data_IF_134255787886
#
_entry.id   IF_134255787886
#
_cell.length_a   1.000
_cell.length_b   1.000
_cell.length_c   1.000
_cell.angle_alpha   90.00
_cell.angle_beta   90.00
_cell.angle_gamma   90.00
#
_symmetry.space_group_name_H-M   'P 1'
#
loop_
_entity.id
_entity.type
_entity.pdbx_description
1 polymer ?
#
# COMPACT_ATOMS: atom_id res chain seq x y z
N UNK A 1 -36.71 9.39 -13.01
CA UNK A 1 -38.02 8.43 -13.91
C UNK A 1 -38.67 7.74 -13.38
N UNK A 2 -38.93 8.22 -11.57
CA UNK A 2 -40.56 8.39 -11.32
C UNK A 2 -40.87 9.50 -11.32
N UNK A 3 -40.08 10.66 -11.81
CA UNK A 3 -40.77 12.29 -12.16
C UNK A 3 -41.09 12.16 -13.76
N UNK A 4 -41.02 10.56 -14.41
CA UNK A 4 -41.54 10.71 -16.05
C UNK A 4 -42.76 9.90 -16.18
N UNK A 5 -43.21 9.43 -14.90
CA UNK A 5 -45.11 8.84 -15.17
C UNK A 5 -45.52 9.90 -14.68
N UNK A 6 -45.62 10.79 -13.80
CA UNK A 6 -46.11 12.01 -13.60
C UNK A 6 -46.06 12.99 -14.90
N UNK A 7 -45.48 12.88 -15.95
CA UNK A 7 -45.51 13.61 -17.36
C UNK A 7 -46.28 13.14 -18.77
N UNK A 8 -46.95 11.66 -18.17
CA UNK A 8 -47.43 10.83 -19.23
C UNK A 8 -48.93 11.08 -19.07
N UNK A 9 -49.34 11.42 -19.97
CA UNK A 9 -51.23 11.25 -20.39
C UNK A 9 -51.62 10.19 -20.28
N UNK A 10 -52.53 9.70 -18.65
CA UNK A 10 -52.80 9.60 -18.39
C UNK A 10 -54.34 9.42 -19.28
N UNK A 11 -55.38 8.28 -19.35
CA UNK A 11 -57.03 8.57 -19.62
C UNK A 11 -57.71 8.12 -18.85
N UNK A 12 -58.83 8.75 -18.29
CA UNK A 12 -59.70 8.72 -17.36
C UNK A 12 -59.50 7.35 -16.71
N UNK A 13 -59.94 6.13 -17.79
CA UNK A 13 -60.18 4.90 -17.12
C UNK A 13 -58.69 4.08 -16.74
N UNK A 14 -57.51 5.07 -17.00
CA UNK A 14 -56.18 4.76 -16.09
C UNK A 14 -55.21 4.12 -17.19
N UNK A 15 -55.13 4.33 -18.47
CA UNK A 15 -54.87 4.27 -19.13
C UNK A 15 -53.88 5.14 -19.45
N UNK A 16 -52.17 4.75 -20.33
CA UNK A 16 -51.22 5.62 -20.72
C UNK A 16 -51.22 5.42 -22.62
N UNK A 17 -51.47 6.54 -23.09
CA UNK A 17 -51.37 7.07 -24.46
C UNK A 17 -50.40 6.84 -24.93
N UNK A 18 -49.81 5.94 -25.92
CA UNK A 18 -48.36 5.38 -26.65
C UNK A 18 -49.08 5.24 -28.35
N UNK A 19 -47.75 5.75 -28.78
CA UNK A 19 -47.81 5.81 -30.53
C UNK A 19 -47.42 4.64 -31.19
N UNK A 20 -48.62 3.30 -31.79
CA UNK A 20 -48.63 2.45 -32.39
C UNK A 20 -47.45 2.34 -33.67
N UNK A 21 -46.56 3.90 -33.75
CA UNK A 21 -45.41 3.15 -34.89
C UNK A 21 -44.16 3.17 -34.39
N UNK A 22 -44.12 3.65 -32.80
CA UNK A 22 -42.63 3.80 -31.99
C UNK A 22 -42.59 2.91 -30.40
N UNK A 23 -44.08 3.01 -30.24
CA UNK A 23 -44.26 2.89 -28.60
C UNK A 23 -43.81 4.13 -27.93
N UNK A 24 -43.70 5.38 -28.50
CA UNK A 24 -42.98 6.19 -27.55
C UNK A 24 -44.87 7.12 -26.87
N UNK A 25 -44.39 7.31 -25.39
CA UNK A 25 -45.51 7.78 -24.82
C UNK A 25 -45.48 9.34 -24.63
N UNK A 26 -44.38 9.67 -25.70
CA UNK A 26 -44.06 11.29 -25.46
C UNK A 26 -45.72 11.52 -26.55
N UNK A 27 -46.37 11.55 -26.74
CA UNK A 27 -47.62 11.75 -26.98
C UNK A 27 -48.71 13.22 -26.68
N UNK A 28 -49.18 14.04 -27.39
CA UNK A 28 -49.80 15.45 -27.87
C UNK A 28 -51.26 15.19 -28.51
N UNK A 29 -51.79 16.10 -27.63
CA UNK A 29 -53.37 16.04 -27.80
C UNK A 29 -52.75 17.15 -29.24
N UNK A 30 -53.43 17.00 -30.28
CA UNK A 30 -53.82 17.95 -31.17
C UNK A 30 -54.92 18.49 -31.50
N UNK A 31 -55.79 18.92 -32.95
CA UNK A 31 -57.22 19.09 -32.67
C UNK A 31 -57.98 18.05 -33.10
N UNK A 32 -59.35 17.92 -32.77
CA UNK A 32 -60.66 17.10 -32.67
C UNK A 32 -60.62 16.80 -34.29
N UNK A 33 -60.82 15.67 -34.89
CA UNK A 33 -61.62 15.62 -36.49
C UNK A 33 -62.90 15.17 -36.03
N UNK A 34 -63.36 15.64 -37.33
CA UNK A 34 -64.96 15.41 -37.10
C UNK A 34 -64.88 13.97 -37.69
N UNK A 35 -65.93 13.12 -37.66
CA UNK A 35 -66.40 11.95 -38.05
C UNK A 35 -67.86 12.06 -38.91
N UNK A 36 -68.14 11.02 -39.43
CA UNK A 36 -69.46 11.19 -40.78
C UNK A 36 -70.09 11.35 -40.13
N UNK A 37 -70.73 10.50 -38.47
CA UNK A 37 -71.88 10.69 -37.63
C UNK A 37 -71.73 11.67 -37.05
N UNK A 38 -71.02 13.29 -37.46
CA UNK A 38 -70.98 13.93 -36.38
C UNK A 38 -70.48 14.40 -35.15
N UNK A 39 -69.77 13.09 -34.38
CA UNK A 39 -68.93 12.92 -33.37
C UNK A 39 -67.50 13.17 -33.25
N UNK A 40 -66.69 13.47 -32.95
CA UNK A 40 -65.37 14.46 -32.49
C UNK A 40 -64.42 13.38 -32.21
N UNK A 41 -63.54 12.83 -32.71
CA UNK A 41 -62.11 11.71 -32.28
C UNK A 41 -61.14 13.25 -31.89
N UNK A 42 -60.37 12.43 -30.58
CA UNK A 42 -59.28 13.22 -30.51
C UNK A 42 -57.99 13.15 -31.42
N UNK A 43 -57.91 13.88 -31.76
CA UNK A 43 -56.11 13.54 -32.55
C UNK A 43 -55.06 13.49 -31.85
N UNK A 44 -53.81 12.59 -31.93
CA UNK A 44 -52.40 12.77 -31.02
C UNK A 44 -51.31 12.84 -32.48
N UNK A 45 -50.20 13.59 -31.89
CA UNK A 45 -49.32 13.35 -32.77
C UNK A 45 -47.78 12.65 -31.44
N UNK A 46 -47.35 11.87 -31.96
CA UNK A 46 -46.14 11.66 -31.49
C UNK A 46 -44.98 12.34 -31.70
N UNK A 47 -43.96 12.96 -30.63
CA UNK A 47 -43.24 13.85 -30.88
C UNK A 47 -41.86 13.49 -30.99
N UNK A 48 -41.62 11.88 -30.80
CA UNK A 48 -40.56 11.28 -31.10
C UNK A 48 -40.40 10.69 -32.92
N UNK A 49 -41.44 10.37 -33.51
CA UNK A 49 -41.44 9.86 -34.35
C UNK A 49 -42.70 10.91 -35.47
N UNK A 50 -43.25 11.57 -34.91
CA UNK A 50 -43.96 12.38 -35.74
C UNK A 50 -45.19 11.90 -36.12
N UNK A 51 -45.78 10.84 -35.96
CA UNK A 51 -46.61 9.98 -36.05
C UNK A 51 -48.43 10.64 -35.65
N UNK A 52 -48.98 10.59 -36.87
CA UNK A 52 -50.33 11.20 -36.53
C UNK A 52 -51.63 10.00 -36.08
N UNK A 53 -52.49 10.22 -35.38
CA UNK A 53 -53.41 9.21 -35.01
C UNK A 53 -54.17 9.17 -34.35
N UNK A 54 -55.45 9.02 -34.79
CA UNK A 54 -57.00 8.79 -33.65
C UNK A 54 -56.98 7.81 -33.23
N UNK A 55 -56.05 6.61 -33.28
CA UNK A 55 -56.30 5.51 -31.94
C UNK A 55 -55.27 5.58 -32.18
N UNK A 56 -54.50 5.94 -30.58
CA UNK A 56 -53.06 5.88 -29.78
C UNK A 56 -53.50 4.46 -29.49
N UNK A 57 -52.16 3.72 -29.27
CA UNK A 57 -52.01 2.50 -28.46
C UNK A 57 -52.84 2.99 -27.10
N UNK A 58 -53.07 2.25 -26.51
CA UNK A 58 -53.69 2.36 -24.60
C UNK A 58 -52.78 1.14 -23.83
N UNK A 59 -52.27 1.41 -23.22
CA UNK A 59 -50.84 0.83 -22.25
C UNK A 59 -51.95 0.86 -20.81
N UNK A 60 -52.05 -0.16 -20.47
CA UNK A 60 -52.09 -0.51 -19.13
C UNK A 60 -51.26 0.47 -17.99
N UNK A 61 -51.30 1.37 -17.13
CA UNK A 61 -50.88 1.65 -16.34
C UNK A 61 -50.31 0.77 -15.49
N UNK A 62 -50.42 -0.54 -14.72
CA UNK A 62 -50.25 -1.28 -13.67
C UNK A 62 -49.30 -1.74 -14.10
N UNK A 63 -49.37 -2.37 -15.93
CA UNK A 63 -48.42 -3.30 -16.01
C UNK A 63 -47.16 -2.22 -16.78
N UNK A 64 -47.59 -0.88 -16.79
CA UNK A 64 -46.67 -0.23 -17.31
C UNK A 64 -45.91 -0.09 -15.52
N UNK A 65 -46.11 0.21 -14.76
CA UNK A 65 -45.43 -0.11 -13.15
C UNK A 65 -44.53 -1.30 -12.72
N UNK A 66 -45.09 -1.99 -13.13
CA UNK A 66 -44.78 -3.32 -12.88
C UNK A 66 -43.13 -4.03 -13.40
N UNK A 67 -43.68 -3.80 -14.83
CA UNK A 67 -42.52 -3.75 -16.03
C UNK A 67 -41.01 -2.44 -15.92
N UNK A 68 -41.51 -1.27 -15.34
CA UNK A 68 -40.67 -0.73 -14.38
C UNK A 68 -39.77 -1.26 -13.37
N UNK A 69 -40.65 -1.46 -12.25
CA UNK A 69 -40.21 -2.54 -11.32
C UNK A 69 -39.49 -3.55 -11.99
N UNK A 70 -39.47 -4.28 -12.24
CA UNK A 70 -38.25 -5.57 -13.19
C UNK A 70 -37.89 -4.93 -13.68
N UNK A 71 -37.39 -4.57 -14.34
CA UNK A 71 -36.71 -3.52 -14.89
C UNK A 71 -35.33 -3.12 -14.34
N UNK A 72 -36.19 -2.13 -13.07
CA UNK A 72 -35.04 -1.74 -11.90
C UNK A 72 -34.29 -2.91 -11.06
N UNK A 73 -35.56 -3.62 -11.03
CA UNK A 73 -34.91 -5.09 -10.04
C UNK A 73 -33.45 -5.86 -10.75
N UNK A 74 -33.66 -5.68 -12.35
CA UNK A 74 -32.88 -6.60 -13.19
C UNK A 74 -31.62 -5.75 -13.02
N UNK A 75 -31.76 -4.57 -13.44
CA UNK A 75 -30.06 -3.27 -13.34
C UNK A 75 -29.85 -3.90 -12.01
N UNK A 76 -30.27 -3.32 -10.74
CA UNK A 76 -29.72 -3.53 -9.49
C UNK A 76 -29.27 -4.79 -9.83
N UNK A 77 -29.95 -5.99 -10.12
CA UNK A 77 -29.24 -7.48 -9.95
C UNK A 77 -27.78 -7.08 -10.56
N UNK A 78 -27.97 -6.51 -12.06
CA UNK A 78 -26.83 -6.62 -12.59
C UNK A 78 -25.13 -5.81 -12.26
N UNK A 79 -25.93 -4.78 -11.41
CA UNK A 79 -24.44 -3.77 -10.94
C UNK A 79 -24.17 -4.58 -9.76
N UNK A 80 -25.15 -5.18 -8.92
CA UNK A 80 -24.54 -6.15 -8.16
C UNK A 80 -24.17 -7.25 -8.26
N UNK A 81 -23.56 -8.04 -9.20
CA UNK A 81 -23.44 -8.79 -10.28
C UNK A 81 -21.68 -8.21 -11.00
N UNK A 82 -21.92 -6.96 -11.01
CA UNK A 82 -20.75 -6.25 -11.54
C UNK A 82 -19.81 -5.74 -10.86
N UNK A 83 -20.13 -5.46 -9.57
CA UNK A 83 -18.90 -5.45 -8.34
C UNK A 83 -18.94 -6.33 -7.99
N UNK A 84 -19.29 -7.33 -7.38
CA UNK A 84 -18.63 -8.90 -6.96
C UNK A 84 -17.85 -9.15 -7.94
N UNK A 85 -18.30 -9.29 -9.08
CA UNK A 85 -16.86 -10.03 -10.59
C UNK A 85 -15.62 -8.90 -10.63
N UNK A 86 -16.13 -7.92 -9.98
CA UNK A 86 -14.67 -6.84 -9.58
C UNK A 86 -14.08 -7.17 -8.58
N UNK A 87 -14.76 -7.37 -7.36
CA UNK A 87 -14.01 -7.63 -6.22
C UNK A 87 -13.05 -9.29 -6.17
N UNK A 88 -13.97 -10.30 -7.19
CA UNK A 88 -13.22 -11.22 -7.12
C UNK A 88 -11.86 -11.47 -8.03
N UNK A 89 -12.54 -10.37 -9.37
CA UNK A 89 -10.90 -10.46 -9.96
C UNK A 89 -10.04 -9.92 -9.31
N UNK A 90 -10.18 -9.08 -8.44
CA UNK A 90 -9.02 -8.45 -7.69
C UNK A 90 -8.12 -9.19 -6.59
N UNK A 91 -9.27 -10.34 -6.07
CA UNK A 91 -8.83 -10.93 -4.72
C UNK A 91 -8.14 -11.88 -5.58
N UNK A 92 -8.37 -13.10 -6.85
CA UNK A 92 -7.84 -13.47 -8.13
C UNK A 92 -6.40 -13.11 -8.34
N UNK A 93 -6.22 -11.91 -8.79
CA UNK A 93 -4.99 -10.66 -8.75
C UNK A 93 -4.00 -10.96 -8.03
N UNK A 94 -4.21 -10.86 -6.30
CA UNK A 94 -3.54 -10.99 -5.24
C UNK A 94 -3.22 -12.51 -5.15
N UNK A 95 -4.21 -13.07 -5.08
CA UNK A 95 -3.36 -14.71 -4.61
C UNK A 95 -3.22 -15.04 -6.26
N UNK A 96 -2.83 -14.68 -7.22
CA UNK A 96 -1.88 -15.08 -8.23
C UNK A 96 -0.75 -14.79 -8.40
N UNK A 97 -0.53 -13.46 -7.81
CA UNK A 97 0.74 -12.63 -7.54
C UNK A 97 1.56 -13.64 -6.32
N UNK A 98 0.59 -13.60 -5.36
CA UNK A 98 1.13 -14.24 -4.07
C UNK A 98 1.64 -16.10 -4.31
N UNK A 99 0.91 -16.51 -5.53
CA UNK A 99 1.22 -17.84 -5.50
C UNK A 99 2.29 -17.71 -6.43
N UNK A 100 2.77 -16.90 -7.45
CA UNK A 100 3.81 -16.62 -8.58
C UNK A 100 4.90 -16.32 -7.35
N UNK A 101 4.88 -15.04 -6.45
CA UNK A 101 5.98 -14.93 -5.72
C UNK A 101 6.49 -15.92 -5.16
N UNK A 102 5.50 -16.95 -3.87
CA UNK A 102 6.38 -18.32 -3.93
C UNK A 102 6.69 -19.35 -4.58
N UNK A 103 6.39 -19.85 -5.44
CA UNK A 103 6.99 -20.03 -7.07
C UNK A 103 8.45 -19.58 -7.42
N UNK A 104 8.61 -18.50 -7.33
CA UNK A 104 9.54 -17.59 -7.76
C UNK A 104 10.70 -18.16 -6.72
N UNK A 105 10.36 -17.49 -5.11
CA UNK A 105 11.15 -17.59 -3.99
C UNK A 105 11.93 -19.03 -3.87
N UNK A 106 10.87 -20.35 -4.00
CA UNK A 106 11.03 -21.41 -4.26
C UNK A 106 12.12 -22.11 -4.99
N UNK A 107 12.08 -21.41 -6.42
CA UNK A 107 12.86 -21.21 -7.30
C UNK A 107 14.63 -20.81 -6.63
N UNK A 108 13.92 -19.71 -6.68
CA UNK A 108 15.66 -18.91 -5.73
C UNK A 108 16.22 -19.64 -4.66
N UNK A 109 15.50 -20.23 -3.91
CA UNK A 109 15.83 -20.78 -2.55
C UNK A 109 16.54 -22.33 -3.59
N UNK A 110 16.10 -22.85 -4.19
CA UNK A 110 16.77 -24.29 -4.42
C UNK A 110 18.21 -24.28 -5.07
N UNK A 111 17.89 -22.62 -6.43
CA UNK A 111 19.50 -22.68 -6.91
C UNK A 111 20.72 -22.13 -6.04
N UNK A 112 20.88 -21.56 -4.87
CA UNK A 112 21.86 -20.91 -4.13
C UNK A 112 22.03 -21.55 -2.83
N UNK A 113 23.67 -22.10 -3.15
CA UNK A 113 24.50 -23.38 -2.43
C UNK A 113 25.00 -22.04 -1.34
N UNK A 114 24.64 -21.67 0.38
CA UNK A 114 25.68 -21.30 0.82
C UNK A 114 26.84 -21.86 1.67
N UNK A 115 26.88 -23.02 1.85
CA UNK A 115 27.39 -23.89 1.86
C UNK A 115 28.60 -23.30 1.88
N UNK A 116 29.22 -22.56 1.33
CA UNK A 116 30.96 -22.25 0.98
C UNK A 116 31.08 -20.81 1.95
N UNK A 117 29.96 -20.24 1.86
CA UNK A 117 30.15 -18.64 2.89
C UNK A 117 30.43 -19.11 4.11
N UNK A 118 31.56 -18.54 5.37
CA UNK A 118 31.89 -18.63 6.14
C UNK A 118 31.63 -17.53 6.71
N UNK A 119 30.72 -16.94 7.65
CA UNK A 119 29.90 -16.45 8.38
C UNK A 119 30.76 -15.95 9.86
N UNK A 120 30.87 -14.99 10.30
CA UNK A 120 32.03 -14.27 11.78
C UNK A 120 30.72 -15.11 12.66
N UNK A 121 30.72 -15.80 13.41
CA UNK A 121 30.02 -16.11 14.66
C UNK A 121 30.19 -15.18 15.94
N UNK A 122 29.20 -14.97 16.77
CA UNK A 122 28.77 -14.01 17.84
C UNK A 122 30.33 -14.38 19.03
N UNK A 123 31.06 -13.02 18.83
CA UNK A 123 31.65 -12.72 19.90
C UNK A 123 31.21 -11.83 21.00
N UNK A 124 31.23 -12.30 22.40
CA UNK A 124 31.33 -11.44 23.26
C UNK A 124 31.94 -10.02 23.54
N UNK A 125 31.10 -9.15 22.64
CA UNK A 125 32.32 -8.12 22.22
C UNK A 125 31.35 -7.14 23.64
N UNK A 126 32.20 -5.94 23.67
CA UNK A 126 31.50 -4.48 24.86
C UNK A 126 31.32 -3.78 24.08
N UNK A 127 30.77 -3.71 22.64
CA UNK A 127 30.17 -2.75 21.70
C UNK A 127 29.58 -3.81 20.73
N UNK A 128 28.19 -2.63 20.35
CA UNK A 128 27.67 -3.31 19.09
C UNK A 128 27.54 -2.24 17.94
N UNK A 129 27.90 -2.33 16.68
CA UNK A 129 27.50 -1.28 15.99
C UNK A 129 25.94 -2.26 15.31
N UNK A 130 25.44 -0.81 15.08
CA UNK A 130 23.89 -0.43 14.33
C UNK A 130 24.06 0.08 13.52
N UNK A 131 23.64 -0.51 12.19
CA UNK A 131 23.51 -0.64 10.45
C UNK A 131 21.74 -0.06 10.81
N UNK A 132 21.28 0.90 10.66
CA UNK A 132 19.88 1.41 10.35
C UNK A 132 19.19 1.47 8.81
N UNK A 133 18.32 0.73 8.20
CA UNK A 133 18.24 0.91 7.03
C UNK A 133 16.73 1.32 6.99
N UNK A 134 16.31 1.93 6.76
CA UNK A 134 14.25 2.76 6.99
C UNK A 134 14.51 3.44 5.39
N UNK A 135 12.93 3.29 5.01
CA UNK A 135 12.59 4.34 3.69
C UNK A 135 13.62 4.78 2.74
N UNK A 136 13.68 2.73 2.32
CA UNK A 136 14.33 2.87 1.18
C UNK A 136 13.20 2.99 -0.09
N UNK A 137 12.55 2.80 -0.33
CA UNK A 137 11.27 2.82 -1.48
C UNK A 137 11.81 2.47 -2.60
N UNK A 138 12.86 1.22 -2.33
CA UNK A 138 13.47 0.77 -3.38
C UNK A 138 13.08 0.75 -5.64
N UNK A 139 11.72 1.16 -5.55
CA UNK A 139 10.95 0.98 -6.31
C UNK A 139 10.48 2.18 -6.90
N UNK A 140 10.96 3.24 -6.05
CA UNK A 140 10.64 4.94 -6.10
C UNK A 140 11.32 5.23 -7.69
N UNK A 141 10.93 6.04 -8.40
CA UNK A 141 11.92 6.97 -9.32
C UNK A 141 11.62 8.92 -9.15
N UNK A 142 12.48 8.93 -8.79
CA UNK A 142 12.44 10.67 -8.36
C UNK A 142 13.46 11.42 -9.66
N UNK A 143 12.86 11.99 -10.80
CA UNK A 143 13.58 13.27 -11.33
C UNK A 143 13.06 14.49 -11.18
N UNK A 144 14.38 15.01 -10.48
CA UNK A 144 14.34 16.47 -9.96
C UNK A 144 15.36 16.66 -10.08
N UNK A 145 15.95 18.47 -10.46
CA UNK A 145 16.79 18.39 -10.95
C UNK A 145 18.46 18.58 -9.70
N UNK A 146 17.72 18.34 -8.74
CA UNK A 146 18.73 17.97 -7.86
C UNK A 146 18.42 16.86 -6.55
N UNK A 147 17.44 15.99 -7.40
CA UNK A 147 18.12 14.61 -6.83
C UNK A 147 17.60 14.17 -7.62
N UNK A 148 18.10 12.63 -8.17
CA UNK A 148 17.23 11.63 -8.70
C UNK A 148 17.97 10.42 -7.93
N UNK A 149 16.65 9.78 -8.33
CA UNK A 149 16.31 8.16 -7.23
C UNK A 149 16.08 7.16 -8.52
N UNK A 150 16.41 6.17 -8.42
CA UNK A 150 15.93 4.85 -8.81
C UNK A 150 17.07 4.11 -8.24
N UNK A 151 16.62 2.36 -8.64
CA UNK A 151 17.28 0.97 -8.10
C UNK A 151 18.42 1.09 -8.08
N UNK A 152 19.09 1.48 -9.22
CA UNK A 152 20.43 1.77 -9.49
C UNK A 152 21.08 2.91 -8.58
N UNK A 153 20.32 3.80 -8.52
CA UNK A 153 21.20 5.01 -7.21
C UNK A 153 20.79 4.46 -5.65
N UNK A 154 19.91 3.66 -5.29
CA UNK A 154 19.50 2.59 -4.37
C UNK A 154 21.19 1.88 -4.03
N UNK A 155 21.31 1.16 -4.22
CA UNK A 155 22.47 0.31 -4.71
C UNK A 155 23.85 1.05 -4.38
N UNK A 156 23.70 1.91 -5.14
CA UNK A 156 25.32 2.91 -4.90
C UNK A 156 25.09 3.58 -3.44
N UNK A 157 23.93 4.04 -3.02
CA UNK A 157 24.09 5.01 -1.84
C UNK A 157 24.20 3.83 -0.55
N UNK A 158 23.66 2.53 -0.51
CA UNK A 158 23.83 1.86 0.27
C UNK A 158 25.18 1.17 0.56
N UNK A 159 25.44 0.76 -1.22
CA UNK A 159 26.86 0.42 -1.11
C UNK A 159 28.03 1.46 -0.43
N UNK A 160 27.75 2.39 -0.26
CA UNK A 160 28.14 3.89 -0.09
C UNK A 160 28.26 3.79 1.60
N UNK A 161 27.20 3.55 2.04
CA UNK A 161 26.53 3.64 3.46
C UNK A 161 27.47 2.74 4.43
N UNK A 162 27.06 1.17 3.54
CA UNK A 162 27.70 0.47 4.46
C UNK A 162 29.27 0.44 4.38
N UNK A 163 30.20 0.73 3.56
CA UNK A 163 31.14 1.05 3.13
C UNK A 163 32.05 2.11 4.59
N UNK A 164 31.00 2.85 4.31
CA UNK A 164 30.96 4.24 5.81
C UNK A 164 30.87 3.61 6.83
N UNK A 165 29.77 2.67 7.13
CA UNK A 165 29.94 2.42 8.69
C UNK A 165 31.33 1.35 8.99
N UNK A 166 31.60 0.21 8.12
CA UNK A 166 32.64 -0.42 8.01
C UNK A 166 33.65 -0.07 8.39
N UNK A 167 34.02 1.36 7.85
CA UNK A 167 35.16 2.13 8.30
C UNK A 167 35.51 2.44 9.90
N UNK A 168 33.87 3.27 9.98
CA UNK A 168 33.90 3.53 11.48
C UNK A 168 34.10 2.46 12.62
N UNK A 169 33.33 1.09 12.19
CA UNK A 169 33.46 0.11 13.05
C UNK A 169 34.51 -0.59 13.00
N UNK A 170 35.16 -0.14 12.34
CA UNK A 170 36.82 -0.87 12.29
C UNK A 170 37.69 0.14 13.41
N UNK A 171 37.67 1.77 13.77
CA UNK A 171 38.12 2.37 14.24
C UNK A 171 37.52 2.29 16.07
N UNK A 172 36.14 1.53 15.90
CA UNK A 172 35.95 1.23 17.58
C UNK A 172 36.00 0.12 17.83
N UNK A 173 36.57 -0.98 16.93
CA UNK A 173 36.89 -2.69 16.89
C UNK A 173 35.31 -3.20 17.50
N UNK A 174 34.66 -3.38 16.91
CA UNK A 174 33.24 -3.61 16.67
C UNK A 174 33.26 -4.87 15.98
N UNK A 175 33.01 -5.84 16.70
CA UNK A 175 33.33 -7.69 16.58
C UNK A 175 31.44 -7.87 15.65
N UNK A 176 30.69 -7.32 16.57
CA UNK A 176 29.02 -7.58 16.34
C UNK A 176 28.15 -6.48 15.85
N UNK A 177 27.71 -6.93 14.72
CA UNK A 177 26.86 -5.43 14.21
C UNK A 177 25.06 -5.90 14.33
N UNK A 178 24.42 -5.15 14.44
CA UNK A 178 22.88 -5.07 14.15
C UNK A 178 22.23 -4.32 12.60
N UNK A 179 21.98 -5.00 12.17
CA UNK A 179 21.16 -4.70 10.72
C UNK A 179 19.84 -4.51 11.23
N UNK A 180 19.40 -3.39 11.63
CA UNK A 180 18.03 -2.70 11.90
C UNK A 180 17.27 -2.15 10.86
N UNK A 181 16.33 -2.90 9.86
CA UNK A 181 15.44 -2.80 9.60
C UNK A 181 14.24 -2.28 9.80
N UNK A 182 14.11 -0.63 9.67
CA UNK A 182 12.88 0.19 10.49
C UNK A 182 11.46 0.55 9.27
N UNK A 183 11.50 -0.44 8.21
CA UNK A 183 10.55 -0.29 7.89
C UNK A 183 10.08 0.62 6.14
N UNK A 184 9.23 0.20 4.85
CA UNK A 184 9.31 1.15 4.09
C UNK A 184 10.07 1.02 3.05
N UNK A 185 10.74 -0.47 2.71
CA UNK A 185 11.40 -0.98 2.00
C UNK A 185 10.95 -0.61 0.64
N UNK A 186 9.94 -1.01 0.06
CA UNK A 186 9.08 -0.76 -1.35
C UNK A 186 8.02 0.07 -0.86
N UNK A 187 7.96 1.15 -1.72
CA UNK A 187 6.89 1.89 -2.14
C UNK A 187 5.54 1.51 -2.36
N UNK A 188 4.30 2.63 -2.12
CA UNK A 188 3.09 1.97 -2.23
C UNK A 188 2.14 2.19 -3.19
N UNK A 189 1.56 1.10 -4.01
CA UNK A 189 0.36 1.50 -5.20
C UNK A 189 -0.90 2.12 -4.90
N UNK A 190 -1.31 2.68 -3.65
CA UNK A 190 -2.69 3.10 -3.42
C UNK A 190 -2.98 3.89 -3.85
N UNK A 191 -2.11 5.08 -4.07
CA UNK A 191 -2.38 6.20 -4.88
C UNK A 191 -1.74 6.13 -6.14
N UNK A 192 -2.67 7.21 -7.22
CA UNK A 192 -1.88 7.38 -8.41
C UNK A 192 -0.98 7.68 -9.01
N UNK A 193 -0.49 9.00 -7.34
CA UNK A 193 0.94 9.52 -7.88
C UNK A 193 2.11 8.88 -7.32
N UNK A 194 2.12 7.59 -6.52
CA UNK A 194 2.84 6.66 -6.29
C UNK A 194 2.73 5.92 -7.52
N UNK A 195 1.79 5.32 -8.04
CA UNK A 195 1.95 4.35 -9.12
C UNK A 195 2.56 4.68 -10.23
N UNK A 196 2.50 6.64 -10.15
CA UNK A 196 3.60 7.13 -11.46
C UNK A 196 4.93 6.74 -11.21
N UNK A 197 4.68 6.97 -10.00
CA UNK A 197 7.02 7.29 -9.71
C UNK A 197 6.86 5.87 -8.99
N UNK A 198 6.79 4.62 -9.41
CA UNK A 198 7.21 3.55 -9.62
C UNK A 198 8.32 2.70 -10.38
N UNK A 199 9.13 2.39 -10.72
CA UNK A 199 9.95 1.92 -11.49
C UNK A 199 9.54 0.53 -11.84
N UNK A 200 8.90 -0.44 -10.60
CA UNK A 200 8.34 -1.49 -11.02
C UNK A 200 7.65 -1.66 -10.21
N UNK A 201 6.31 -2.98 -10.82
CA UNK A 201 5.31 -3.00 -9.18
C UNK A 201 6.03 -3.72 -7.85
N UNK A 202 5.41 -3.94 -7.00
CA UNK A 202 6.00 -4.25 -6.18
C UNK A 202 6.52 -5.67 -5.94
N UNK A 203 5.25 -6.68 -6.34
CA UNK A 203 5.74 -8.24 -6.50
C UNK A 203 7.19 -8.24 -7.04
N UNK A 204 7.98 -7.20 -8.43
CA UNK A 204 9.15 -7.30 -8.86
C UNK A 204 10.10 -6.54 -7.47
N UNK A 205 9.40 -5.60 -6.58
CA UNK A 205 10.17 -4.77 -6.20
C UNK A 205 10.78 -5.41 -4.72
N UNK A 206 10.15 -6.38 -4.08
CA UNK A 206 10.34 -7.61 -3.58
C UNK A 206 11.74 -8.21 -3.40
N UNK A 207 11.98 -8.31 -4.71
CA UNK A 207 12.98 -9.31 -5.07
C UNK A 207 14.33 -8.90 -5.56
N UNK A 208 13.73 -7.43 -5.50
CA UNK A 208 15.44 -6.24 -5.99
C UNK A 208 15.55 -6.07 -4.78
N UNK A 209 14.66 -5.65 -3.39
CA UNK A 209 14.95 -5.76 -2.35
C UNK A 209 15.70 -6.89 -1.43
N UNK A 210 15.21 -7.84 -1.93
CA UNK A 210 15.95 -9.33 -1.16
C UNK A 210 16.94 -9.53 -1.45
N UNK A 211 17.33 -9.36 -3.02
CA UNK A 211 18.53 -9.12 -3.77
C UNK A 211 19.66 -8.30 -3.27
N UNK A 212 19.78 -7.18 -3.09
CA UNK A 212 20.20 -5.95 -2.62
C UNK A 212 20.51 -6.06 -0.77
N UNK A 213 19.52 -6.26 -0.21
CA UNK A 213 19.56 -6.72 1.28
C UNK A 213 20.67 -7.80 1.55
N UNK A 214 20.32 -8.37 0.65
CA UNK A 214 21.02 -10.25 0.63
C UNK A 214 22.41 -9.44 0.46
N UNK A 215 23.35 -9.10 -0.72
CA UNK A 215 24.35 -8.64 -0.75
C UNK A 215 24.91 -7.56 0.25
N UNK A 216 24.29 -7.29 0.82
CA UNK A 216 24.52 -6.09 2.21
C UNK A 216 24.51 -6.96 3.16
N UNK A 217 23.88 -8.37 3.81
CA UNK A 217 24.13 -9.20 4.71
C UNK A 217 25.61 -9.85 4.14
N UNK A 218 25.32 -10.16 3.48
CA UNK A 218 26.91 -11.20 2.62
C UNK A 218 28.37 -10.16 3.11
N UNK A 219 28.44 -8.47 2.44
CA UNK A 219 29.20 -8.06 2.91
C UNK A 219 29.70 -7.45 3.85
N UNK A 220 28.57 -7.57 4.80
CA UNK A 220 28.85 -6.98 6.00
C UNK A 220 29.13 -8.44 7.43
N UNK A 221 28.51 -9.64 7.08
CA UNK A 221 28.70 -10.84 7.50
C UNK A 221 30.33 -11.20 7.27
N UNK A 222 31.35 -10.75 6.29
CA UNK A 222 32.62 -10.83 5.96
C UNK A 222 33.78 -10.35 7.31
N UNK A 223 33.07 -9.57 7.95
CA UNK A 223 34.12 -8.76 8.34
C UNK A 223 33.41 -8.79 9.89
N UNK A 224 31.92 -9.30 10.24
CA UNK A 224 31.05 -9.37 11.54
C UNK A 224 30.53 -10.30 11.64
N UNK A 225 29.87 -10.48 12.88
CA UNK A 225 28.90 -11.44 13.56
C UNK A 225 27.92 -10.33 13.24
N UNK A 226 26.31 -10.93 12.46
CA UNK A 226 25.18 -10.26 12.67
C UNK A 226 24.45 -10.89 12.89
N UNK A 227 23.16 -9.49 13.31
CA UNK A 227 22.24 -9.95 13.63
C UNK A 227 20.99 -8.94 12.91
N UNK A 228 20.04 -9.46 12.79
CA UNK A 228 18.87 -9.04 11.70
C UNK A 228 17.59 -8.28 12.85
N UNK A 229 16.97 -7.34 12.36
CA UNK A 229 16.03 -6.95 13.26
C UNK A 229 15.03 -6.22 12.64
N UNK A 230 13.78 -6.69 12.17
CA UNK A 230 12.67 -5.59 11.27
C UNK A 230 11.47 -5.51 11.62
N UNK A 231 11.37 -4.33 11.53
CA UNK A 231 9.45 -3.46 11.75
C UNK A 231 9.54 -3.25 10.35
N UNK A 232 7.54 -3.46 10.38
CA UNK A 232 6.87 -2.87 9.18
C UNK A 232 6.33 -1.57 8.92
N UNK A 233 6.81 -1.21 7.75
CA UNK A 233 6.42 0.61 7.57
C UNK A 233 5.18 0.62 7.02
N UNK A 234 4.31 1.58 6.50
CA UNK A 234 2.87 2.00 6.26
C UNK A 234 3.48 1.84 4.70
N UNK A 235 3.88 2.24 3.98
CA UNK A 235 3.81 2.40 2.38
C UNK A 235 3.81 0.65 2.00
N UNK A 236 4.61 -0.50 2.60
CA UNK A 236 4.72 -1.64 2.18
C UNK A 236 3.49 -2.24 2.52
N UNK A 237 2.63 -1.90 3.11
CA UNK A 237 1.10 -2.66 3.72
C UNK A 237 0.58 -3.49 2.46
N UNK A 238 -0.29 -4.68 2.39
CA UNK A 238 -0.99 -4.71 0.96
C UNK A 238 -1.93 -4.36 1.46
N UNK A 239 -2.59 -4.37 2.49
CA UNK A 239 -4.14 -3.63 2.56
C UNK A 239 -4.11 -2.25 2.41
N UNK A 240 -5.37 -1.78 2.08
CA UNK A 240 -5.90 -0.01 2.22
C UNK A 240 -5.26 0.79 3.71
N UNK A 241 -6.37 -0.19 4.29
CA UNK A 241 -6.59 0.05 5.91
C UNK A 241 -5.00 -0.21 7.03
N UNK A 242 -4.79 0.84 7.71
CA UNK A 242 -3.58 0.53 8.90
C UNK A 242 -4.42 -0.63 9.86
N UNK A 243 -3.75 -1.09 10.66
CA UNK A 243 -3.82 -2.32 11.69
C UNK A 243 -2.92 -2.72 12.30
N UNK A 244 -3.08 -2.71 13.95
CA UNK A 244 -2.15 -2.87 14.91
C UNK A 244 -1.99 -4.97 15.32
N UNK A 245 -3.16 -5.27 15.21
CA UNK A 245 -2.75 -6.64 15.25
C UNK A 245 -1.79 -7.26 14.40
N UNK A 246 -1.04 -8.14 15.07
CA UNK A 246 0.04 -9.23 14.36
C UNK A 246 -0.69 -9.56 12.85
N UNK A 247 -1.96 -10.19 12.44
CA UNK A 247 -2.59 -10.49 11.24
C UNK A 247 -2.23 -9.32 10.11
N UNK A 248 -2.59 -7.81 10.86
CA UNK A 248 -2.90 -6.79 9.59
C UNK A 248 -1.30 -6.51 9.37
N UNK A 249 -0.53 -6.39 10.75
CA UNK A 249 1.32 -5.93 10.29
C UNK A 249 1.86 -6.62 9.88
N UNK A 250 1.90 -7.95 9.71
CA UNK A 250 2.35 -9.44 8.88
C UNK A 250 1.79 -9.19 7.10
N UNK A 251 0.77 -8.65 7.23
CA UNK A 251 0.35 -8.68 5.99
C UNK A 251 0.77 -7.25 5.27
N UNK A 252 2.39 -7.52 4.80
CA UNK A 252 2.91 -6.61 4.79
C UNK A 252 4.39 -6.69 3.79
N UNK A 253 4.89 -6.10 2.65
CA UNK A 253 6.24 -6.77 1.78
C UNK A 253 7.39 -6.42 2.78
N UNK A 254 7.27 -5.72 3.70
CA UNK A 254 8.57 -5.60 4.90
C UNK A 254 8.92 -6.94 5.47
N UNK A 255 7.24 -7.27 5.97
CA UNK A 255 7.44 -8.85 6.44
C UNK A 255 7.67 -9.84 5.73
N UNK A 256 7.76 -10.23 4.18
CA UNK A 256 7.64 -10.85 2.90
C UNK A 256 8.93 -11.04 2.97
N UNK A 257 9.39 -9.39 2.68
CA UNK A 257 11.28 -9.76 2.42
C UNK A 257 12.25 -10.07 3.44
N UNK A 258 11.64 -9.88 5.17
CA UNK A 258 12.25 -9.98 6.14
C UNK A 258 12.54 -12.01 6.23
N UNK A 259 11.14 -12.69 5.91
CA UNK A 259 11.23 -14.29 5.83
C UNK A 259 11.93 -14.55 4.76
N UNK A 260 11.67 -14.26 3.81
CA UNK A 260 12.27 -14.38 2.47
C UNK A 260 13.80 -14.40 2.54
N UNK A 261 14.33 -13.22 3.64
CA UNK A 261 15.76 -13.32 4.03
C UNK A 261 16.14 -14.13 5.06
N UNK A 262 15.36 -14.47 6.06
CA UNK A 262 15.40 -15.16 6.94
C UNK A 262 15.67 -16.94 6.42
N UNK A 263 14.97 -17.18 5.65
CA UNK A 263 14.58 -18.42 5.13
C UNK A 263 15.75 -18.74 3.87
N UNK A 264 16.47 -17.58 3.35
CA UNK A 264 17.82 -17.95 2.62
C UNK A 264 19.02 -17.91 3.72
N UNK A 265 18.70 -17.35 4.86
CA UNK A 265 20.16 -17.63 5.99
C UNK A 265 19.81 -18.79 6.92
N UNK A 266 18.74 -19.74 6.76
CA UNK A 266 18.39 -20.35 7.49
C UNK A 266 19.68 -21.43 8.04
N UNK A 267 20.60 -21.79 7.31
CA UNK A 267 21.81 -23.02 7.58
C UNK A 267 23.24 -22.05 7.28
N UNK A 268 23.30 -20.62 8.27
CA UNK A 268 24.24 -19.87 8.32
C UNK A 268 23.98 -19.10 9.71
N UNK A 269 25.42 -18.65 10.16
CA UNK A 269 25.37 -17.86 11.51
C UNK A 269 25.01 -16.49 11.35
N UNK A 270 24.01 -16.48 10.94
CA UNK A 270 23.21 -14.99 10.48
C UNK A 270 21.93 -15.12 11.35
N UNK A 271 22.12 -13.97 12.93
CA UNK A 271 20.67 -14.45 13.45
C UNK A 271 19.87 -13.44 13.18
N UNK A 272 18.36 -13.95 13.16
CA UNK A 272 17.23 -13.24 12.72
C UNK A 272 16.60 -12.91 14.55
N UNK A 273 16.59 -11.89 14.38
CA UNK A 273 15.43 -11.87 15.78
C UNK A 273 14.00 -11.43 15.12
N UNK A 274 13.36 -12.35 15.94
CA UNK A 274 11.64 -12.50 15.07
C UNK A 274 11.07 -11.71 16.57
N UNK A 275 10.19 -10.94 16.20
CA UNK A 275 9.10 -10.51 17.24
C UNK A 275 7.89 -10.08 16.63
N UNK A 276 7.57 -8.85 17.44
CA UNK A 276 6.46 -8.25 17.04
C UNK A 276 6.73 -7.39 15.61
N UNK A 277 6.27 -7.94 14.48
CA UNK A 277 6.16 -6.97 13.42
C UNK A 277 6.10 -5.31 13.29
N UNK A 278 5.58 -4.31 14.37
CA UNK A 278 5.58 -3.46 14.78
C UNK A 278 6.50 -2.87 15.22
N UNK A 279 6.95 -3.61 16.22
CA UNK A 279 7.80 -2.87 17.57
C UNK A 279 8.22 -4.28 17.78
N UNK A 280 9.86 -3.50 17.66
CA UNK A 280 11.02 -4.66 18.52
C UNK A 280 12.08 -4.17 19.07
N UNK A 281 11.96 -4.93 20.65
CA UNK A 281 13.32 -4.63 21.34
C UNK A 281 13.94 -5.41 21.24
N UNK A 282 15.79 -5.37 21.19
CA UNK A 282 16.32 -5.92 20.87
C UNK A 282 17.73 -5.15 21.85
N UNK A 283 18.12 -6.45 22.46
CA UNK A 283 19.56 -5.66 23.65
C UNK A 283 20.77 -5.65 22.66
N UNK A 284 21.50 -4.52 23.13
CA UNK A 284 22.58 -3.98 22.24
C UNK A 284 23.88 -3.82 22.97
N UNK A 285 24.74 -4.56 23.30
CA UNK A 285 25.61 -4.18 24.73
C UNK A 285 25.01 -3.76 25.89
N UNK A 286 24.10 -4.46 26.49
CA UNK A 286 23.43 -4.44 27.47
C UNK A 286 22.36 -3.59 27.51
N UNK A 287 22.51 -2.53 26.58
CA UNK A 287 21.21 -1.89 26.36
C UNK A 287 20.01 -1.89 25.16
N UNK A 288 18.70 -1.76 26.09
CA UNK A 288 17.50 -2.11 25.39
C UNK A 288 17.26 -1.43 23.90
N UNK A 289 17.53 -1.69 22.81
CA UNK A 289 17.21 -0.91 21.60
C UNK A 289 15.91 -1.17 21.13
N UNK A 290 14.42 -0.01 21.37
CA UNK A 290 13.68 -0.29 20.69
C UNK A 290 13.65 -0.01 19.12
N UNK A 291 13.29 -0.93 18.21
CA UNK A 291 12.74 -0.88 16.74
C UNK A 291 11.70 -0.61 16.72
N UNK A 292 10.98 0.99 15.88
CA UNK A 292 9.74 0.85 15.13
C UNK A 292 9.78 1.93 14.04
N UNK A 293 8.97 1.66 13.43
CA UNK A 293 8.27 2.66 11.53
C UNK A 293 8.49 3.92 12.19
N UNK A 294 7.44 4.51 13.22
CA UNK A 294 7.08 5.99 13.47
C UNK A 294 6.07 6.21 13.37
N UNK A 295 5.04 5.68 12.94
CA UNK A 295 3.78 5.98 12.76
C UNK A 295 2.79 7.33 13.59
N UNK A 296 1.74 7.68 12.87
CA UNK A 296 0.83 7.82 13.82
C UNK A 296 1.47 8.90 14.96
N UNK A 297 1.77 9.31 16.14
CA UNK A 297 1.85 10.32 16.82
C UNK A 297 3.37 10.92 16.52
N UNK A 298 3.90 10.09 16.34
CA UNK A 298 5.15 10.22 16.20
C UNK A 298 5.57 11.36 15.25
N UNK A 299 5.18 11.64 14.43
CA UNK A 299 5.20 12.83 13.30
C UNK A 299 4.72 13.90 13.81
N UNK A 300 3.97 13.98 14.73
CA UNK A 300 3.66 15.23 15.11
C UNK A 300 4.32 16.20 16.81
N UNK A 301 4.52 14.97 17.68
CA UNK A 301 4.63 14.72 19.10
C UNK A 301 5.98 14.09 19.08
N UNK A 302 6.96 14.25 18.77
CA UNK A 302 7.87 13.09 18.64
C UNK A 302 8.84 12.98 20.22
N UNK A 303 9.01 14.14 21.15
CA UNK A 303 9.14 13.77 22.37
C UNK A 303 8.36 13.31 22.81
N UNK A 304 7.18 13.63 22.99
CA UNK A 304 5.80 13.35 23.87
C UNK A 304 5.64 12.01 23.78
N UNK A 305 5.48 11.22 22.18
CA UNK A 305 5.45 9.98 21.91
C UNK A 305 6.40 9.03 22.47
N UNK A 306 7.89 9.64 22.28
CA UNK A 306 9.02 8.44 23.16
C UNK A 306 8.79 8.72 24.36
N UNK A 307 8.26 9.41 24.95
CA UNK A 307 8.29 8.81 26.60
C UNK A 307 7.18 8.41 27.13
N UNK A 308 5.65 8.56 26.34
CA UNK A 308 4.94 7.87 26.26
C UNK A 308 5.13 6.21 26.03
N UNK A 309 5.59 5.57 24.96
CA UNK A 309 6.59 4.54 24.60
C UNK A 309 7.13 4.25 25.38
N UNK A 310 8.26 4.36 26.02
CA UNK A 310 9.14 4.29 27.24
C UNK A 310 8.18 4.05 28.79
N UNK A 311 7.51 5.00 28.75
CA UNK A 311 6.38 4.59 30.36
C UNK A 311 5.37 3.64 29.57
N UNK A 312 4.77 2.96 28.88
CA UNK A 312 4.20 1.75 28.43
C UNK A 312 5.18 0.54 28.46
N UNK A 313 6.34 0.78 27.90
CA UNK A 313 7.39 -0.30 28.66
C UNK A 313 7.56 -0.93 29.43
N UNK A 314 8.29 0.94 30.46
CA UNK A 314 7.98 0.21 31.71
C UNK A 314 7.53 0.03 33.08
N UNK A 315 6.02 0.03 32.33
CA UNK A 315 4.93 -0.26 33.00
C UNK A 315 4.46 -1.64 32.81
N UNK A 316 5.38 -2.62 31.52
CA UNK A 316 5.59 -4.12 31.63
C UNK A 316 6.65 -4.56 32.28
N UNK A 317 7.47 -4.20 32.67
CA UNK A 317 8.49 -4.03 33.31
C UNK A 317 10.11 -4.07 32.61
N UNK A 318 9.60 -3.42 30.99
CA UNK A 318 10.87 -3.65 30.43
C UNK A 318 11.45 -2.07 30.26
N UNK A 319 12.89 -1.96 31.10
CA UNK A 319 13.35 -0.34 30.83
C UNK A 319 13.55 -0.34 28.71
N UNK A 320 13.50 0.76 28.25
CA UNK A 320 14.36 0.75 26.88
C UNK A 320 14.85 2.38 26.75
N UNK A 321 15.85 1.98 26.81
CA UNK A 321 17.09 3.04 26.86
C UNK A 321 17.56 3.65 25.54
N UNK A 322 17.29 3.43 24.28
CA UNK A 322 17.06 4.13 23.26
C UNK A 322 16.29 3.37 22.23
N UNK A 323 15.47 4.53 21.24
CA UNK A 323 14.59 4.31 20.31
C UNK A 323 15.29 4.54 18.86
N UNK A 324 15.04 3.83 18.24
CA UNK A 324 15.21 3.91 16.58
C UNK A 324 13.88 3.82 15.72
N UNK A 325 13.70 4.77 15.12
CA UNK A 325 12.50 4.98 14.03
C UNK A 325 12.60 5.60 12.70
N UNK A 326 12.06 5.76 11.39
CA UNK A 326 11.97 6.35 10.38
C UNK A 326 10.63 7.01 9.87
N UNK A 327 10.04 6.59 8.71
CA UNK A 327 9.00 6.99 8.58
C UNK A 327 8.82 8.68 7.98
N UNK A 328 9.49 9.39 8.83
CA UNK A 328 9.46 11.24 7.94
C UNK A 328 10.09 11.64 7.35
N UNK A 329 10.92 11.11 6.75
CA UNK A 329 12.05 11.30 6.47
C UNK A 329 12.67 12.40 6.00
N UNK A 330 13.22 12.74 7.56
CA UNK A 330 14.16 13.71 8.01
C UNK A 330 14.96 13.12 9.34
N UNK A 331 15.86 13.33 8.89
CA UNK A 331 16.99 13.03 10.15
C UNK A 331 17.02 13.64 11.24
N UNK A 332 16.86 13.27 12.61
CA UNK A 332 17.08 13.38 14.21
C UNK A 332 17.66 12.81 14.59
N UNK A 333 19.01 13.25 15.48
CA UNK A 333 19.52 12.46 16.55
C UNK A 333 19.14 13.34 17.52
N UNK A 334 18.64 12.38 19.01
CA UNK A 334 18.55 13.36 20.51
C UNK A 334 19.36 12.13 21.25
N UNK A 335 19.10 12.59 22.65
CA UNK A 335 19.53 11.45 23.84
C UNK A 335 18.76 10.68 23.69
N UNK A 336 17.88 9.89 23.43
CA UNK A 336 16.85 8.95 24.27
C UNK A 336 16.18 8.60 22.63
N UNK A 337 16.05 8.83 21.92
CA UNK A 337 15.29 8.49 20.54
C UNK A 337 15.74 9.50 19.37
N UNK A 338 16.03 8.21 18.15
CA UNK A 338 16.35 8.53 16.78
C UNK A 338 15.20 8.49 15.59
N UNK A 339 15.55 9.29 14.93
CA UNK A 339 14.84 8.75 13.56
C UNK A 339 16.02 8.96 12.28
N UNK A 340 15.73 7.72 11.66
CA UNK A 340 16.24 8.17 10.04
C UNK A 340 15.99 9.08 9.09
N UNK A 341 16.38 9.47 8.15
CA UNK A 341 15.88 9.96 6.85
C UNK A 341 15.46 8.85 6.12
N UNK A 342 15.11 9.08 4.76
CA UNK A 342 15.23 8.42 3.74
C UNK A 342 16.40 8.20 3.05
N UNK A 343 16.24 6.83 1.97
CA UNK A 343 17.58 6.54 1.04
C UNK A 343 17.34 7.64 -0.28
N UNK A 344 15.88 7.82 -0.15
CA UNK A 344 15.59 8.47 -1.63
C UNK A 344 15.88 10.04 -1.46
N UNK A 345 15.96 10.74 -0.23
CA UNK A 345 16.06 11.89 -0.27
C UNK A 345 14.76 12.86 -0.91
N UNK A 346 15.02 14.32 -1.34
CA UNK A 346 13.93 15.05 -1.56
C UNK A 346 13.11 14.27 -2.55
N UNK A 347 11.76 14.28 -2.77
CA UNK A 347 10.78 13.86 -3.92
C UNK A 347 9.33 14.95 -4.40
N UNK A 348 8.94 14.97 -5.64
CA UNK A 348 8.12 15.95 -5.72
C UNK A 348 6.80 15.47 -4.08
N UNK A 349 6.54 14.74 -3.66
CA UNK A 349 5.71 15.01 -2.66
C UNK A 349 5.98 15.50 -1.25
N UNK A 350 7.60 15.33 -0.93
CA UNK A 350 8.13 15.97 0.33
C UNK A 350 8.55 17.45 0.38
N UNK A 351 8.68 17.81 -1.44
CA UNK A 351 9.09 19.28 -1.45
C UNK A 351 7.41 19.79 -1.48
N UNK A 352 6.75 19.57 -2.70
CA UNK A 352 5.74 20.57 -3.26
C UNK A 352 4.31 20.10 -2.10
N UNK A 353 4.23 18.88 -1.05
CA UNK A 353 2.99 18.79 -0.69
C UNK A 353 3.28 18.93 0.65
N UNK A 354 4.87 18.11 1.31
CA UNK A 354 4.85 18.94 2.84
C UNK A 354 5.76 20.10 2.61
N UNK A 355 6.36 20.80 2.38
CA UNK A 355 7.76 21.57 2.14
C UNK A 355 8.58 21.92 2.88
N UNK A 356 8.85 20.08 2.58
CA UNK A 356 10.61 19.38 3.28
C UNK A 356 11.29 19.15 2.03
N UNK A 357 12.54 19.64 2.33
CA UNK A 357 13.82 19.28 1.87
C UNK A 357 14.84 18.46 2.42
N UNK A 358 14.42 17.11 2.75
CA UNK A 358 15.18 15.70 3.12
C UNK A 358 16.52 15.35 2.08
N UNK A 359 17.45 15.70 3.09
CA UNK A 359 18.78 14.74 2.14
C UNK A 359 18.65 13.16 2.32
N UNK A 360 19.28 12.46 1.48
CA UNK A 360 19.30 11.16 1.27
C UNK A 360 19.86 10.85 2.78
N UNK A 361 20.14 10.36 4.04
CA UNK A 361 20.70 9.86 4.80
C UNK A 361 20.54 8.62 5.19
N UNK A 362 21.06 7.61 6.01
CA UNK A 362 20.74 6.30 6.89
C UNK A 362 21.55 6.73 8.09
N UNK A 363 21.19 6.05 9.44
CA UNK A 363 21.92 6.49 10.51
C UNK A 363 22.62 5.43 10.91
N UNK A 364 23.90 5.37 11.69
CA UNK A 364 24.69 4.46 12.25
C UNK A 364 24.59 4.90 13.52
N UNK A 365 24.92 3.91 13.98
CA UNK A 365 24.93 3.85 15.74
C UNK A 365 25.91 3.00 16.30
N UNK A 366 26.88 3.31 17.75
CA UNK A 366 27.82 2.36 18.32
C UNK A 366 27.26 2.39 19.95
N UNK A 367 26.89 1.39 20.26
CA UNK A 367 26.49 0.77 21.70
C UNK A 367 27.69 0.41 22.55
N UNK A 368 27.84 0.75 23.75
CA UNK A 368 28.54 0.43 24.32
C UNK A 368 28.65 -0.10 26.15
#
# INVERSE_FOLDING_TARGET
RIQEIDQMKVTEDGYIIACPSCDSKNMIKKSRQKNYDGSYKQRYMCKDCGTRTVNPQLLDLDIVRENIKLAKQKQSAQDTNRIERKAFREQARYENAITKLLFDIQALLQQKNFSKFKFKKVKQGKSVGVLQISDTHFNELVSLPHNHYDFKVASRRLKHYVNRAKQIFKVYDIDNVLIAITGDLINSDRRLDEMLNMSTNRSKAVFLAVDLLQQIIFDVGKDYSVSIACVTGNESRLKQDWGWSDFMASDNYDFVIFEILRHYFKTTDVNFIVDDPTEVVVNVAGQNLLLLHGNGSFTTQYEKSVNQIKGRYAGRGVQIDYIISGHIHSARVGDIASRSSSLVGANEYSEKGLNLSGRASQNIYIFH
#
